data_IF_110369870849
#
_entry.id   IF_110369870849
#
_cell.length_a   1.000
_cell.length_b   1.000
_cell.length_c   1.000
_cell.angle_alpha   90.00
_cell.angle_beta   90.00
_cell.angle_gamma   90.00
#
_symmetry.space_group_name_H-M   'P 1'
#
loop_
_entity.id
_entity.type
_entity.pdbx_description
1 polymer ?
#
# COMPACT_ATOMS: atom_id res chain seq x y z
N UNK A 1 93.36 -11.48 35.60
CA UNK A 1 93.13 -12.29 34.31
C UNK A 1 91.68 -12.72 34.84
N UNK A 2 90.97 -11.53 34.66
CA UNK A 2 89.06 -12.12 34.14
C UNK A 2 88.38 -10.91 33.78
N UNK A 3 87.85 -10.71 32.38
CA UNK A 3 87.53 -10.17 31.84
C UNK A 3 85.91 -10.15 32.23
N UNK A 4 85.21 -8.90 32.61
CA UNK A 4 83.75 -8.96 32.81
C UNK A 4 83.03 -8.95 32.03
N UNK A 5 82.62 -9.81 31.52
CA UNK A 5 81.49 -9.50 29.99
C UNK A 5 80.46 -9.15 30.64
N UNK A 6 79.99 -7.45 30.22
CA UNK A 6 78.76 -7.28 30.96
C UNK A 6 77.69 -7.09 29.31
N UNK A 7 76.85 -7.96 29.96
CA UNK A 7 76.10 -8.40 28.83
C UNK A 7 74.69 -7.06 29.04
N UNK A 8 74.90 -6.31 28.08
CA UNK A 8 74.03 -5.01 27.76
C UNK A 8 72.46 -6.00 26.86
N UNK A 9 72.05 -6.10 28.15
CA UNK A 9 70.59 -6.26 27.33
C UNK A 9 70.18 -5.12 27.46
N UNK A 10 69.89 -4.71 25.98
CA UNK A 10 68.99 -3.66 25.70
C UNK A 10 66.92 -3.98 25.58
N UNK A 11 66.88 -3.91 26.82
CA UNK A 11 65.75 -3.99 26.31
C UNK A 11 64.83 -3.10 25.82
N UNK A 12 64.31 -3.36 24.07
CA UNK A 12 63.94 -1.89 23.42
C UNK A 12 62.29 -2.46 24.16
N UNK A 13 62.16 -1.22 25.20
CA UNK A 13 60.67 -1.32 25.25
C UNK A 13 60.38 -0.09 24.07
N UNK A 14 59.41 -1.51 23.54
CA UNK A 14 58.18 -0.65 22.61
C UNK A 14 57.60 0.40 23.63
N UNK A 15 57.69 1.41 23.37
CA UNK A 15 57.17 2.49 23.88
C UNK A 15 55.89 2.06 22.75
N UNK A 16 54.41 2.23 23.29
CA UNK A 16 53.23 1.93 23.07
C UNK A 16 53.13 3.60 23.08
N UNK A 17 52.89 3.85 21.16
CA UNK A 17 52.58 4.89 21.02
C UNK A 17 51.07 5.49 21.83
N UNK A 18 51.21 6.60 22.83
CA UNK A 18 49.63 6.54 23.20
C UNK A 18 48.37 6.71 22.34
N UNK A 19 47.78 6.10 21.87
CA UNK A 19 46.77 6.51 21.17
C UNK A 19 45.88 7.51 21.42
N UNK A 20 46.60 8.95 20.91
CA UNK A 20 45.90 10.27 21.04
C UNK A 20 44.34 9.50 20.15
N UNK A 21 43.39 9.75 20.97
CA UNK A 21 42.24 9.41 20.87
C UNK A 21 41.91 11.06 20.51
N UNK A 22 41.62 11.39 19.25
CA UNK A 22 41.43 12.32 18.24
C UNK A 22 40.26 13.10 18.77
N UNK A 23 39.56 14.20 19.51
CA UNK A 23 38.96 14.43 19.94
C UNK A 23 37.91 15.10 18.93
N UNK A 24 36.60 14.29 19.12
CA UNK A 24 35.54 14.19 18.55
C UNK A 24 34.53 15.55 18.17
N UNK A 25 34.40 15.78 17.04
CA UNK A 25 33.40 16.93 16.97
C UNK A 25 32.03 17.13 17.25
N UNK A 26 31.47 18.33 18.14
CA UNK A 26 30.68 18.32 18.89
C UNK A 26 29.54 18.47 17.82
N UNK A 27 29.69 19.06 16.55
CA UNK A 27 28.98 19.04 15.46
C UNK A 27 28.14 17.96 15.13
N UNK A 28 29.10 16.95 15.06
CA UNK A 28 29.21 15.35 14.02
C UNK A 28 28.15 15.35 15.27
N UNK A 29 28.42 15.02 16.81
CA UNK A 29 27.74 14.21 17.90
C UNK A 29 26.31 14.70 17.28
N UNK A 30 26.13 16.00 17.79
CA UNK A 30 25.01 16.12 17.34
C UNK A 30 23.67 16.53 16.45
N UNK A 31 24.64 15.82 15.51
CA UNK A 31 24.04 15.74 14.26
C UNK A 31 23.29 14.37 14.09
N UNK A 32 24.11 13.27 14.58
CA UNK A 32 23.62 11.97 14.71
C UNK A 32 22.69 11.71 15.72
N UNK A 33 22.39 12.65 16.79
CA UNK A 33 21.77 12.96 18.10
C UNK A 33 20.42 13.19 17.40
N UNK A 34 20.30 14.15 16.45
CA UNK A 34 19.17 15.01 16.04
C UNK A 34 18.52 14.17 14.98
N UNK A 35 19.66 13.19 13.95
CA UNK A 35 19.01 12.55 13.31
C UNK A 35 18.24 11.25 13.57
N UNK A 36 18.67 10.45 14.98
CA UNK A 36 18.41 9.19 15.51
C UNK A 36 16.83 10.04 16.12
N UNK A 37 16.31 11.34 16.81
CA UNK A 37 15.64 12.02 17.88
C UNK A 37 14.51 12.30 16.40
N UNK A 38 15.19 12.75 15.20
CA UNK A 38 13.98 12.45 13.91
C UNK A 38 13.40 11.46 13.73
N UNK A 39 14.04 10.13 13.71
CA UNK A 39 13.65 8.85 13.33
C UNK A 39 12.85 8.74 14.31
N UNK A 40 13.21 8.42 15.56
CA UNK A 40 12.14 7.96 16.56
C UNK A 40 11.11 8.94 16.75
N UNK A 41 10.92 9.95 16.67
CA UNK A 41 9.75 11.17 16.31
C UNK A 41 8.63 10.85 15.50
N UNK A 42 9.39 10.53 13.93
CA UNK A 42 8.57 9.97 13.05
C UNK A 42 8.04 8.62 12.98
N UNK A 43 8.98 7.69 13.51
CA UNK A 43 7.91 6.72 13.83
C UNK A 43 7.18 6.27 14.53
N UNK A 44 7.25 7.01 16.21
CA UNK A 44 6.22 7.50 16.73
C UNK A 44 4.44 8.19 16.07
N UNK A 45 5.23 9.39 15.53
CA UNK A 45 3.96 9.87 14.64
C UNK A 45 3.10 8.73 13.44
N UNK A 46 3.67 7.77 13.08
CA UNK A 46 3.19 6.83 12.15
C UNK A 46 2.62 6.15 12.57
N UNK A 47 3.05 5.60 14.04
CA UNK A 47 2.43 4.55 15.37
C UNK A 47 0.96 5.08 15.54
N UNK A 48 0.64 6.72 15.63
CA UNK A 48 -0.40 7.49 15.93
C UNK A 48 -1.33 7.36 15.06
N UNK A 49 -0.85 7.59 14.26
CA UNK A 49 -1.56 7.83 12.80
C UNK A 49 -2.22 6.45 12.35
N UNK A 50 -1.43 5.31 12.57
CA UNK A 50 -2.02 4.20 12.43
C UNK A 50 -2.86 3.10 13.12
N UNK A 51 -2.74 3.50 14.68
CA UNK A 51 -3.25 3.65 15.59
C UNK A 51 -4.68 4.16 15.78
N UNK A 52 -5.00 5.25 15.06
CA UNK A 52 -6.38 6.04 15.33
C UNK A 52 -6.18 6.78 16.65
N UNK A 53 -5.45 6.22 17.81
CA UNK A 53 -5.52 6.85 18.69
C UNK A 53 -5.53 8.45 19.23
N UNK A 54 -5.15 9.29 17.70
CA UNK A 54 -5.17 10.52 17.84
C UNK A 54 -5.59 11.08 16.48
N UNK A 55 -5.95 12.57 16.70
CA UNK A 55 -6.91 13.30 15.46
C UNK A 55 -5.62 13.20 14.59
N UNK A 56 -5.67 13.07 13.35
CA UNK A 56 -4.67 12.99 12.36
C UNK A 56 -4.33 14.26 12.00
N UNK A 57 -4.46 15.41 12.38
CA UNK A 57 -3.86 16.55 11.86
C UNK A 57 -2.49 16.83 12.95
N UNK A 58 -2.68 16.70 14.30
CA UNK A 58 -1.49 16.75 15.43
C UNK A 58 -0.43 15.77 14.91
N UNK A 59 -1.05 14.84 14.49
CA UNK A 59 0.09 13.68 14.12
C UNK A 59 1.02 13.78 13.31
N UNK A 60 0.24 14.49 12.32
CA UNK A 60 0.93 14.99 10.94
C UNK A 60 1.89 16.22 11.28
N UNK A 61 1.79 17.43 11.87
CA UNK A 61 2.29 18.48 12.69
C UNK A 61 3.16 17.93 13.20
N UNK A 62 3.30 16.80 14.28
CA UNK A 62 4.57 15.91 14.39
C UNK A 62 5.53 15.59 14.05
N UNK A 63 4.49 14.22 12.68
CA UNK A 63 5.28 14.24 11.68
C UNK A 63 6.26 15.62 10.86
N UNK A 64 5.61 16.69 10.30
CA UNK A 64 6.18 17.63 10.00
C UNK A 64 7.49 18.23 10.75
N UNK A 65 7.16 17.95 12.25
CA UNK A 65 8.46 18.84 12.96
C UNK A 65 9.52 17.34 12.92
N UNK A 66 8.96 16.00 12.72
CA UNK A 66 10.16 15.40 12.50
C UNK A 66 11.13 15.41 11.37
N UNK A 67 10.58 15.50 9.85
CA UNK A 67 10.94 16.03 8.51
C UNK A 67 11.82 17.36 9.00
N UNK A 68 11.59 18.50 9.75
CA UNK A 68 12.35 19.87 9.96
C UNK A 68 13.37 19.41 10.61
N UNK A 69 13.79 18.45 11.61
CA UNK A 69 14.79 17.95 12.41
C UNK A 69 15.70 16.87 11.66
N UNK A 70 15.15 16.32 10.81
CA UNK A 70 15.74 15.82 9.84
C UNK A 70 16.35 16.31 8.60
N UNK A 71 16.24 17.64 8.51
CA UNK A 71 17.11 18.46 7.21
C UNK A 71 17.73 19.35 8.42
N UNK A 72 17.62 19.66 9.85
CA UNK A 72 19.04 20.01 10.70
C UNK A 72 19.82 19.02 11.06
N UNK A 73 19.40 18.11 10.83
CA UNK A 73 20.70 17.02 11.36
C UNK A 73 21.30 16.53 9.58
N UNK A 74 20.64 16.98 8.84
CA UNK A 74 21.45 17.17 7.46
C UNK A 74 23.08 18.22 7.16
N UNK A 75 22.09 18.98 7.63
CA UNK A 75 22.84 20.63 8.11
C UNK A 75 24.07 20.00 8.34
N UNK A 76 23.65 19.82 9.75
CA UNK A 76 24.88 19.77 11.06
C UNK A 76 25.75 18.67 10.49
N UNK A 77 25.61 17.69 9.34
CA UNK A 77 26.41 16.28 9.15
C UNK A 77 27.41 17.42 7.86
N UNK A 78 26.42 18.51 7.00
CA UNK A 78 28.12 19.08 5.93
C UNK A 78 28.68 20.13 6.90
N UNK A 79 27.95 20.93 8.02
CA UNK A 79 29.16 21.64 9.03
C UNK A 79 29.75 21.01 9.95
N UNK A 80 30.04 19.48 9.97
CA UNK A 80 30.52 18.95 11.09
C UNK A 80 31.90 18.37 10.17
N UNK A 81 31.31 18.34 8.33
CA UNK A 81 32.56 17.37 7.39
C UNK A 81 33.53 18.59 7.18
N UNK A 82 32.61 20.22 7.03
CA UNK A 82 33.95 21.35 7.16
C UNK A 82 34.70 21.27 8.54
N UNK A 83 34.21 20.95 9.22
CA UNK A 83 34.96 21.25 10.76
C UNK A 83 36.08 19.73 10.97
N UNK A 84 35.47 18.57 10.58
CA UNK A 84 36.35 17.70 11.07
C UNK A 84 37.89 17.78 9.75
N UNK A 85 36.88 18.47 8.27
CA UNK A 85 38.08 19.12 7.64
C UNK A 85 39.39 19.89 7.67
N UNK A 86 38.80 20.57 8.49
CA UNK A 86 39.45 22.14 8.79
C UNK A 86 40.55 21.99 9.99
N UNK A 87 39.96 21.27 11.04
CA UNK A 87 40.95 20.75 12.31
C UNK A 87 40.81 19.97 12.62
N UNK A 88 40.96 18.69 11.91
CA UNK A 88 41.70 17.20 12.04
C UNK A 88 40.73 16.70 13.19
N UNK A 89 39.70 16.69 13.71
CA UNK A 89 38.45 16.21 14.23
C UNK A 89 38.01 14.62 13.83
N UNK A 90 38.30 14.12 15.08
CA UNK A 90 37.55 12.63 14.76
C UNK A 90 35.78 13.25 14.56
N UNK A 91 35.27 11.70 14.04
CA UNK A 91 33.96 11.71 14.28
C UNK A 91 32.71 11.63 12.90
N UNK A 92 33.67 11.58 11.64
CA UNK A 92 33.06 11.24 10.45
C UNK A 92 31.88 10.27 10.41
N UNK A 93 32.24 9.18 11.35
CA UNK A 93 31.19 8.04 11.04
C UNK A 93 29.47 9.17 11.96
N UNK A 94 29.87 9.27 12.55
CA UNK A 94 28.61 10.42 13.25
C UNK A 94 27.93 11.15 12.51
N UNK A 95 28.56 11.82 11.76
CA UNK A 95 28.43 12.67 10.55
C UNK A 95 27.97 12.23 9.62
N UNK A 96 28.49 11.06 9.20
CA UNK A 96 27.23 9.86 7.65
C UNK A 96 26.53 9.54 8.40
N UNK A 97 26.21 8.92 10.05
CA UNK A 97 25.03 8.19 10.22
C UNK A 97 23.87 9.76 10.15
N UNK A 98 23.85 11.08 10.79
CA UNK A 98 23.30 11.60 10.95
C UNK A 98 22.76 12.52 9.68
N UNK A 99 23.45 12.70 8.31
CA UNK A 99 23.40 12.23 6.95
C UNK A 99 22.23 11.53 6.82
N UNK A 100 22.71 10.12 6.88
CA UNK A 100 21.90 8.86 6.16
C UNK A 100 20.91 8.73 6.84
N UNK A 101 20.46 8.96 8.41
CA UNK A 101 19.49 8.93 8.94
C UNK A 101 18.71 10.39 8.69
N UNK A 102 18.57 11.53 8.65
CA UNK A 102 17.81 12.86 7.18
C UNK A 102 17.94 12.06 6.09
N UNK A 103 18.44 11.38 5.18
CA UNK A 103 18.19 11.68 3.95
C UNK A 103 17.28 10.43 3.81
N UNK A 104 17.58 9.27 4.96
CA UNK A 104 15.93 7.93 4.76
C UNK A 104 14.83 8.94 4.98
N UNK A 105 14.84 9.50 6.27
CA UNK A 105 13.72 9.82 6.03
C UNK A 105 12.53 11.06 5.57
N UNK A 106 13.84 11.43 4.91
CA UNK A 106 13.42 13.41 3.82
C UNK A 106 13.35 12.68 2.22
N UNK A 107 13.78 11.17 2.19
CA UNK A 107 13.28 10.49 1.06
C UNK A 107 11.72 10.63 0.00
N UNK A 108 10.98 9.71 1.60
CA UNK A 108 9.86 9.40 0.86
C UNK A 108 8.78 10.68 0.58
N UNK A 109 8.77 11.51 1.70
CA UNK A 109 8.35 13.02 1.54
C UNK A 109 8.48 13.46 -0.03
N UNK A 110 10.00 13.52 -0.54
CA UNK A 110 10.22 13.98 -1.38
C UNK A 110 10.13 13.77 -2.76
N UNK A 111 9.56 12.13 -2.91
CA UNK A 111 9.46 11.68 -3.73
C UNK A 111 7.77 11.38 -3.79
N UNK A 112 7.01 11.90 -2.75
CA UNK A 112 5.59 12.53 -2.67
C UNK A 112 5.35 13.30 -3.12
N UNK A 113 6.22 14.57 -3.08
CA UNK A 113 6.46 15.86 -3.43
C UNK A 113 6.88 15.95 -5.30
N UNK A 114 7.61 15.06 -5.71
CA UNK A 114 7.63 15.31 -7.18
C UNK A 114 6.56 14.53 -7.81
N UNK A 115 5.78 13.66 -7.25
CA UNK A 115 4.00 12.88 -7.47
C UNK A 115 3.04 14.13 -7.48
N UNK A 116 2.80 15.00 -6.18
CA UNK A 116 2.19 15.83 -6.20
C UNK A 116 2.07 17.29 -7.36
N UNK A 117 3.27 17.25 -8.03
CA UNK A 117 3.93 18.13 -9.04
C UNK A 117 2.97 17.75 -10.31
N UNK A 118 2.82 16.16 -10.07
CA UNK A 118 2.99 15.50 -11.99
C UNK A 118 1.66 14.95 -11.94
N UNK A 119 0.58 14.60 -10.90
CA UNK A 119 -0.61 14.18 -11.10
C UNK A 119 -1.49 15.46 -10.24
N UNK A 120 -2.99 14.84 -10.14
CA UNK A 120 -3.95 16.27 -10.49
C UNK A 120 -4.42 15.68 -9.01
N UNK A 121 -4.68 16.90 -8.23
CA UNK A 121 -4.85 17.46 -7.11
C UNK A 121 -6.91 16.93 -6.75
N UNK A 122 -7.19 15.69 -7.38
CA UNK A 122 -8.38 14.75 -6.79
C UNK A 122 -7.87 13.24 -5.76
N UNK A 123 -8.92 13.34 -4.92
CA UNK A 123 -9.25 12.29 -4.35
C UNK A 123 -10.08 10.93 -4.41
N UNK A 124 -10.78 10.93 -5.22
CA UNK A 124 -11.92 10.60 -5.27
C UNK A 124 -11.82 9.89 -7.26
N UNK A 125 -11.14 8.46 -7.34
CA UNK A 125 -11.78 8.01 -8.41
C UNK A 125 -12.60 6.79 -8.56
N UNK A 126 -12.60 6.64 -9.98
CA UNK A 126 -14.03 5.17 -10.30
C UNK A 126 -14.11 5.41 -11.72
N UNK A 127 -14.11 3.91 -12.08
CA UNK A 127 -13.81 3.37 -13.62
C UNK A 127 -15.13 3.84 -13.99
N UNK A 128 -16.06 4.22 -14.11
CA UNK A 128 -17.32 4.85 -13.88
C UNK A 128 -17.68 6.13 -13.86
N UNK A 129 -17.43 7.37 -14.35
CA UNK A 129 -17.57 8.20 -13.75
C UNK A 129 -19.06 9.48 -14.16
N UNK A 130 -19.60 8.27 -15.46
CA UNK A 130 -20.96 8.79 -15.57
C UNK A 130 -22.10 8.32 -14.24
N UNK A 131 -21.84 7.18 -14.08
CA UNK A 131 -22.66 6.39 -12.66
C UNK A 131 -21.29 5.82 -11.59
N UNK A 132 -20.78 6.87 -11.19
CA UNK A 132 -19.99 5.73 -9.71
C UNK A 132 -20.74 4.72 -9.04
N UNK A 133 -19.77 3.96 -8.20
CA UNK A 133 -20.48 3.18 -7.37
C UNK A 133 -20.77 3.98 -6.22
N UNK A 134 -21.89 4.00 -5.42
CA UNK A 134 -21.99 4.76 -4.40
C UNK A 134 -21.49 3.83 -2.93
N UNK A 135 -21.28 4.59 -2.01
CA UNK A 135 -20.88 4.10 -0.70
C UNK A 135 -22.36 4.93 -0.05
N UNK A 136 -22.80 3.52 0.34
CA UNK A 136 -24.52 3.38 1.35
C UNK A 136 -24.02 3.35 2.76
N UNK A 137 -22.86 2.17 3.24
CA UNK A 137 -22.92 1.80 4.14
C UNK A 137 -21.84 2.67 4.91
N UNK A 138 -20.36 3.03 4.42
CA UNK A 138 -19.35 3.72 4.57
C UNK A 138 -20.18 5.44 4.32
N UNK A 139 -21.10 6.02 3.68
CA UNK A 139 -21.78 7.17 4.22
C UNK A 139 -22.25 7.37 5.47
N UNK A 140 -22.71 6.46 5.89
CA UNK A 140 -23.22 6.44 7.42
C UNK A 140 -22.04 6.75 8.40
N UNK A 141 -21.57 6.24 8.22
CA UNK A 141 -19.71 6.05 8.88
C UNK A 141 -19.44 7.51 8.55
N UNK A 142 -19.29 8.50 7.74
CA UNK A 142 -18.60 9.29 7.65
C UNK A 142 -19.61 10.42 8.03
N UNK A 143 -19.70 10.92 9.26
CA UNK A 143 -20.66 11.99 10.14
C UNK A 143 -20.45 13.36 9.29
N UNK A 144 -19.52 13.86 8.54
CA UNK A 144 -18.90 15.13 7.94
C UNK A 144 -18.07 14.65 6.80
N UNK A 145 -18.43 13.89 6.44
CA UNK A 145 -17.45 13.53 4.92
C UNK A 145 -18.24 14.25 3.90
N UNK A 146 -17.58 14.63 2.85
CA UNK A 146 -18.48 14.10 1.05
C UNK A 146 -18.13 12.68 1.17
N UNK A 147 -19.77 12.33 0.72
CA UNK A 147 -19.93 10.68 0.42
C UNK A 147 -20.27 10.85 -1.28
N UNK A 148 -20.59 11.94 -1.69
CA UNK A 148 -20.95 11.97 -3.01
C UNK A 148 -19.58 12.53 -4.03
N UNK A 149 -19.83 11.89 -5.83
CA UNK A 149 -18.98 11.72 -6.27
C UNK A 149 -18.55 13.50 -6.70
N UNK A 150 -17.32 13.93 -6.64
CA UNK A 150 -17.10 15.44 -7.17
C UNK A 150 -17.71 16.09 -8.07
N UNK A 151 -18.43 15.40 -9.38
CA UNK A 151 -18.66 15.53 -10.00
C UNK A 151 -17.98 16.00 -11.39
N UNK A 152 -18.50 16.74 -12.54
CA UNK A 152 -17.57 16.29 -13.92
C UNK A 152 -16.62 17.03 -14.28
N UNK A 153 -16.19 17.99 -13.31
CA UNK A 153 -14.62 18.75 -13.20
C UNK A 153 -13.37 17.78 -12.98
N UNK A 154 -14.26 17.01 -11.54
CA UNK A 154 -12.82 15.68 -11.51
C UNK A 154 -13.12 14.91 -12.20
N UNK A 155 -14.05 14.45 -13.01
CA UNK A 155 -14.40 13.46 -13.72
C UNK A 155 -13.51 13.41 -15.32
N UNK A 156 -13.01 15.06 -15.36
CA UNK A 156 -12.46 15.66 -16.52
C UNK A 156 -11.51 15.10 -16.59
N UNK A 157 -10.66 15.56 -15.24
CA UNK A 157 -9.30 15.55 -14.46
C UNK A 157 -8.94 14.07 -14.79
N UNK A 158 -9.24 13.40 -13.97
CA UNK A 158 -9.36 11.83 -13.85
C UNK A 158 -9.12 11.11 -14.94
N UNK A 159 -10.28 11.45 -15.93
CA UNK A 159 -9.77 10.71 -17.39
C UNK A 159 -8.83 11.55 -18.14
N UNK A 160 -8.59 12.46 -18.02
CA UNK A 160 -6.75 13.25 -18.82
C UNK A 160 -5.85 12.28 -18.25
N UNK A 161 -5.83 12.01 -16.96
CA UNK A 161 -4.30 11.83 -15.65
C UNK A 161 -4.82 10.51 -15.78
N UNK A 162 -5.57 9.44 -15.77
CA UNK A 162 -5.80 8.24 -15.97
C UNK A 162 -6.66 7.64 -16.46
N UNK A 163 -6.71 7.26 -17.66
CA UNK A 163 -7.89 7.05 -19.22
C UNK A 163 -7.53 5.46 -19.30
N UNK A 164 -7.15 5.34 -18.43
CA UNK A 164 -6.54 3.57 -17.82
C UNK A 164 -8.02 3.20 -16.89
N UNK A 165 -8.21 3.76 -16.20
CA UNK A 165 -9.21 3.52 -14.76
C UNK A 165 -10.11 3.40 -15.27
N UNK A 166 -10.91 2.53 -16.10
CA UNK A 166 -11.50 1.99 -16.79
C UNK A 166 -12.52 0.79 -16.19
N UNK A 167 -14.06 0.19 -15.97
CA UNK A 167 -14.39 -1.03 -15.56
C UNK A 167 -13.86 -2.36 -16.24
N UNK A 168 -13.75 -3.11 -15.57
CA UNK A 168 -13.28 -4.21 -15.93
C UNK A 168 -14.69 -5.21 -16.01
N UNK A 169 -14.33 -5.73 -17.66
CA UNK A 169 -15.75 -6.58 -18.02
C UNK A 169 -15.28 -8.05 -18.41
N UNK A 170 -15.88 -9.07 -17.86
CA UNK A 170 -15.67 -10.57 -17.79
C UNK A 170 -16.24 -11.52 -18.71
N UNK A 171 -16.30 -12.46 -18.84
CA UNK A 171 -17.03 -13.80 -19.75
C UNK A 171 -17.56 -15.03 -18.68
N UNK A 172 -17.84 -14.38 -17.39
CA UNK A 172 -18.29 -15.13 -16.46
C UNK A 172 -19.52 -14.58 -15.50
N UNK A 173 -20.28 -15.76 -14.83
CA UNK A 173 -21.52 -15.22 -14.35
C UNK A 173 -20.79 -14.07 -13.08
N UNK A 174 -21.87 -13.30 -12.92
CA UNK A 174 -21.61 -12.30 -11.69
C UNK A 174 -21.39 -12.72 -10.36
N UNK A 175 -21.89 -14.02 -10.45
CA UNK A 175 -21.75 -14.75 -8.75
C UNK A 175 -19.79 -15.25 -8.62
N UNK A 176 -19.35 -15.73 -9.86
CA UNK A 176 -17.84 -16.08 -9.83
C UNK A 176 -16.99 -14.85 -9.52
N UNK A 177 -17.51 -13.75 -10.40
CA UNK A 177 -16.40 -12.33 -10.50
C UNK A 177 -16.63 -11.92 -8.83
N UNK A 178 -17.86 -11.52 -8.20
CA UNK A 178 -18.34 -11.00 -7.19
C UNK A 178 -17.58 -12.14 -5.85
N UNK A 179 -17.75 -13.29 -6.21
CA UNK A 179 -17.02 -14.41 -4.98
C UNK A 179 -15.47 -13.81 -5.58
N UNK A 180 -14.65 -14.23 -6.55
CA UNK A 180 -13.28 -13.30 -6.84
C UNK A 180 -12.83 -11.82 -6.22
N UNK A 181 -13.48 -10.73 -6.36
CA UNK A 181 -13.23 -9.54 -5.65
C UNK A 181 -13.34 -9.72 -4.14
N UNK A 182 -14.48 -10.57 -3.60
CA UNK A 182 -14.79 -10.68 -2.12
C UNK A 182 -13.41 -11.56 -1.55
N UNK A 183 -12.72 -12.81 -2.42
CA UNK A 183 -11.51 -12.93 -1.67
C UNK A 183 -10.49 -12.30 -2.16
N UNK A 184 -10.54 -11.72 -2.87
CA UNK A 184 -8.84 -10.46 -2.98
C UNK A 184 -8.86 -9.29 -2.41
N UNK A 185 -10.23 -8.91 -2.02
CA UNK A 185 -10.28 -7.31 -0.81
C UNK A 185 -10.20 -8.56 0.59
N UNK A 186 -10.85 -9.44 1.23
CA UNK A 186 -10.13 -10.04 2.05
C UNK A 186 -8.68 -10.53 2.01
N UNK A 187 -8.54 -11.14 1.12
CA UNK A 187 -6.62 -11.55 1.03
C UNK A 187 -5.93 -10.19 1.47
N UNK A 188 -6.13 -8.63 0.85
CA UNK A 188 -5.85 -7.63 1.11
C UNK A 188 -5.65 -6.94 2.22
N UNK A 189 -6.75 -8.25 3.20
CA UNK A 189 -6.76 -7.27 4.87
C UNK A 189 -7.74 -5.98 4.83
N UNK A 190 -8.50 -5.77 3.89
CA UNK A 190 -9.33 -4.56 3.88
C UNK A 190 -10.46 -4.67 5.10
N UNK A 191 -10.89 -3.53 5.67
CA UNK A 191 -11.63 -3.80 6.60
C UNK A 191 -12.99 -3.66 5.91
N UNK A 192 -13.65 -4.96 5.50
CA UNK A 192 -15.17 -5.32 4.93
C UNK A 192 -16.53 -4.42 5.99
N UNK A 193 -17.12 -3.28 5.24
CA UNK A 193 -17.92 -3.34 6.16
C UNK A 193 -19.68 -3.37 5.78
N UNK A 194 -19.32 -3.77 4.45
CA UNK A 194 -20.67 -3.94 3.98
C UNK A 194 -20.24 -5.49 2.46
N UNK A 195 -21.32 -6.26 2.83
CA UNK A 195 -21.03 -7.79 1.64
C UNK A 195 -22.90 -7.37 1.08
N UNK A 196 -23.18 -7.09 -0.05
CA UNK A 196 -24.12 -7.78 -0.61
C UNK A 196 -24.02 -8.57 -1.81
N UNK A 197 -24.17 -9.91 -2.05
CA UNK A 197 -23.90 -10.55 -3.25
C UNK A 197 -25.03 -11.10 -4.20
N UNK A 198 -25.11 -11.03 -5.24
CA UNK A 198 -25.80 -11.14 -6.07
C UNK A 198 -27.15 -12.22 -5.96
N UNK A 199 -28.09 -12.37 -6.13
CA UNK A 199 -28.87 -13.12 -5.40
C UNK A 199 -29.84 -13.28 -6.64
N UNK A 200 -31.15 -14.51 -6.68
CA UNK A 200 -31.97 -14.51 -7.41
C UNK A 200 -33.27 -13.02 -7.95
N UNK A 201 -33.45 -12.87 -6.57
CA UNK A 201 -34.25 -11.31 -6.63
C UNK A 201 -33.54 -10.26 -7.35
N UNK A 202 -31.88 -10.04 -6.64
CA UNK A 202 -31.09 -8.92 -6.91
C UNK A 202 -29.75 -9.37 -7.69
N UNK A 203 -29.52 -9.27 -9.29
CA UNK A 203 -28.71 -9.91 -9.78
C UNK A 203 -27.05 -8.89 -9.33
N UNK A 204 -27.07 -8.09 -9.36
CA UNK A 204 -26.16 -6.63 -8.50
C UNK A 204 -25.69 -7.45 -7.10
N UNK A 205 -23.72 -7.51 -7.56
CA UNK A 205 -23.32 -7.90 -6.22
C UNK A 205 -22.67 -5.81 -5.85
N UNK A 206 -22.47 -6.31 -4.30
CA UNK A 206 -21.76 -4.74 -3.82
C UNK A 206 -20.66 -5.00 -2.56
N UNK A 207 -19.46 -4.82 -2.61
CA UNK A 207 -18.78 -4.52 -1.43
C UNK A 207 -18.24 -3.51 -1.06
N UNK A 208 -18.49 -2.91 0.05
CA UNK A 208 -18.00 -1.29 0.61
C UNK A 208 -16.76 -1.85 1.65
N UNK A 209 -15.81 -1.26 1.54
CA UNK A 209 -14.55 -1.88 2.47
C UNK A 209 -13.77 -0.64 2.70
N UNK A 210 -13.09 -0.55 3.61
CA UNK A 210 -11.86 0.28 3.88
C UNK A 210 -10.45 0.03 4.22
N UNK A 211 -9.69 0.72 2.99
CA UNK A 211 -8.28 0.16 2.74
C UNK A 211 -7.64 1.09 3.09
N UNK A 212 -5.85 1.08 3.54
CA UNK A 212 -5.33 2.11 4.38
C UNK A 212 -4.13 1.80 3.59
N UNK A 213 -3.60 3.19 3.51
CA UNK A 213 -2.30 3.52 3.10
C UNK A 213 -1.32 2.79 3.50
N UNK A 214 -0.17 2.47 2.37
CA UNK A 214 0.92 1.43 3.08
C UNK A 214 1.95 2.30 4.63
N UNK A 215 2.17 3.08 4.47
CA UNK A 215 2.90 3.86 5.54
C UNK A 215 2.21 4.18 6.54
N UNK A 216 1.76 5.92 6.21
CA UNK A 216 0.65 6.40 7.08
C UNK A 216 -0.56 5.75 7.56
N UNK A 217 -1.15 4.53 6.92
CA UNK A 217 -2.29 4.02 7.54
C UNK A 217 -3.41 5.14 7.07
N UNK A 218 -3.58 6.02 6.00
CA UNK A 218 -4.74 6.64 6.22
C UNK A 218 -5.94 5.64 5.02
N UNK A 219 -6.98 5.98 5.56
CA UNK A 219 -8.00 5.22 5.25
C UNK A 219 -8.79 5.64 4.16
N UNK A 220 -8.74 5.07 2.98
CA UNK A 220 -9.69 5.29 1.96
C UNK A 220 -10.91 4.21 1.73
N UNK A 221 -12.00 4.74 1.59
CA UNK A 221 -13.31 4.10 1.42
C UNK A 221 -13.45 3.57 -0.20
N UNK A 222 -13.84 2.39 -0.28
CA UNK A 222 -14.16 2.00 -1.18
C UNK A 222 -15.59 0.88 -1.88
N UNK A 223 -15.27 1.30 -2.84
CA UNK A 223 -16.72 0.47 -3.20
C UNK A 223 -16.72 -0.08 -4.57
N UNK A 224 -17.28 -1.41 -4.59
CA UNK A 224 -16.89 -2.28 -5.82
C UNK A 224 -18.15 -2.60 -6.34
N UNK A 225 -18.85 -2.45 -7.20
CA UNK A 225 -20.27 -2.75 -7.73
C UNK A 225 -19.85 -3.83 -9.11
N UNK A 226 -20.88 -4.90 -8.75
CA UNK A 226 -20.32 -6.48 -9.50
C UNK A 226 -21.82 -6.64 -10.49
N UNK A 227 -22.34 -5.90 -11.89
CA UNK A 227 -23.24 -6.07 -12.14
C UNK A 227 -22.95 -7.05 -13.54
N UNK A 228 -24.48 -7.45 -14.17
CA UNK A 228 -24.46 -8.47 -15.31
C UNK A 228 -24.19 -7.55 -16.24
N UNK A 229 -23.47 -7.63 -16.91
CA UNK A 229 -23.45 -7.04 -18.95
C UNK A 229 -23.67 -8.19 -19.81
N UNK A 230 -24.50 -7.98 -20.58
CA UNK A 230 -24.40 -9.07 -21.73
C UNK A 230 -24.60 -10.38 -21.04
N UNK A 231 -23.75 -11.04 -21.68
CA UNK A 231 -23.64 -12.86 -21.62
C UNK A 231 -22.58 -12.77 -20.28
N UNK A 232 -22.35 -11.85 -19.76
CA UNK A 232 -20.64 -12.21 -18.48
C UNK A 232 -21.09 -10.68 -18.02
N UNK A 233 -20.45 -10.44 -17.01
CA UNK A 233 -20.11 -9.32 -15.83
C UNK A 233 -19.25 -7.95 -15.85
N UNK A 234 -20.17 -6.91 -15.28
CA UNK A 234 -18.84 -6.05 -15.46
C UNK A 234 -18.83 -5.58 -14.12
N UNK A 235 -17.57 -5.08 -13.56
CA UNK A 235 -17.29 -4.73 -12.22
C UNK A 235 -16.68 -3.19 -12.18
N UNK A 236 -17.37 -2.43 -11.65
CA UNK A 236 -17.29 -0.88 -11.36
C UNK A 236 -16.19 -1.01 -10.23
N UNK A 237 -15.56 -0.01 -10.17
CA UNK A 237 -14.43 0.54 -8.69
C UNK A 237 -14.91 1.73 -7.96
N UNK A 238 -14.88 1.90 -6.79
CA UNK A 238 -14.80 3.48 -6.82
C UNK A 238 -13.88 3.39 -5.29
N UNK A 239 -12.43 4.62 -5.16
CA UNK A 239 -11.73 4.29 -4.10
C UNK A 239 -11.41 6.08 -4.00
N UNK A 240 -12.14 6.46 -3.01
CA UNK A 240 -11.78 7.86 -2.38
C UNK A 240 -11.19 7.83 -1.14
N UNK A 241 -10.43 8.79 -0.88
CA UNK A 241 -9.77 8.86 0.59
C UNK A 241 -10.75 9.63 1.67
N UNK A 242 -10.65 9.70 2.58
CA UNK A 242 -11.26 10.06 3.91
C UNK A 242 -10.43 11.59 4.28
N UNK A 243 -9.64 11.82 3.92
CA UNK A 243 -8.15 12.61 4.74
C UNK A 243 -7.50 13.44 2.84
N UNK A 244 -7.21 14.69 3.24
CA UNK A 244 -6.80 15.70 1.93
C UNK A 244 -7.68 15.60 0.78
N UNK A 245 -6.90 16.25 -0.49
CA UNK A 245 -7.69 16.78 -1.67
C UNK A 245 -6.91 15.76 -3.17
N UNK A 246 -5.92 15.38 -2.30
CA UNK A 246 -4.62 15.28 -3.58
C UNK A 246 -4.08 13.57 -2.73
N UNK A 247 -4.66 12.25 -3.82
CA UNK A 247 -4.69 11.39 -3.00
C UNK A 247 -2.90 10.66 -4.07
N UNK A 248 -2.04 11.40 -4.53
CA UNK A 248 -0.80 11.08 -4.87
C UNK A 248 -1.01 9.88 -6.09
N UNK A 249 -2.25 9.87 -6.27
CA UNK A 249 -2.46 8.49 -7.31
C UNK A 249 -2.63 7.06 -6.83
N UNK A 250 -2.57 7.12 -5.03
CA UNK A 250 -2.91 5.77 -4.27
C UNK A 250 -4.65 5.22 -4.93
N UNK A 251 -5.69 5.81 -4.76
CA UNK A 251 -6.82 5.26 -5.40
C UNK A 251 -7.14 5.06 -6.68
N UNK A 252 -6.00 5.43 -7.72
CA UNK A 252 -5.75 4.93 -9.39
C UNK A 252 -5.53 3.37 -8.75
N UNK A 253 -4.01 4.01 -8.84
CA UNK A 253 -3.08 2.39 -8.12
C UNK A 253 -3.99 1.30 -7.95
N UNK A 254 -4.90 1.97 -6.56
CA UNK A 254 -5.45 0.75 -5.92
C UNK A 254 -6.61 -0.12 -6.89
N UNK A 255 -7.28 0.77 -7.20
CA UNK A 255 -8.53 0.19 -8.76
C UNK A 255 -7.48 -0.50 -9.38
N UNK A 256 -6.48 -0.43 -10.26
CA UNK A 256 -5.85 -0.86 -11.43
C UNK A 256 -5.29 -2.45 -10.86
N UNK A 257 -4.44 -2.37 -9.32
CA UNK A 257 -3.96 -3.81 -9.34
C UNK A 257 -5.17 -4.67 -8.30
N UNK A 258 -6.23 -4.04 -7.89
CA UNK A 258 -7.91 -4.99 -7.44
C UNK A 258 -8.23 -5.65 -8.98
N UNK A 259 -8.54 -4.54 -9.77
CA UNK A 259 -8.72 -5.35 -11.41
C UNK A 259 -8.16 -6.07 -12.07
N UNK A 260 -6.83 -5.75 -11.99
CA UNK A 260 -6.04 -6.51 -12.40
C UNK A 260 -5.88 -8.03 -11.84
N UNK A 261 -5.49 -8.22 -10.58
CA UNK A 261 -5.66 -9.23 -9.66
C UNK A 261 -7.27 -10.11 -9.95
N UNK A 262 -8.45 -9.59 -10.19
CA UNK A 262 -9.33 -10.35 -10.29
C UNK A 262 -9.64 -11.09 -11.81
N UNK A 263 -8.93 -9.93 -12.86
CA UNK A 263 -9.21 -10.78 -13.74
C UNK A 263 -7.69 -12.07 -14.09
N UNK A 264 -6.85 -11.53 -13.96
CA UNK A 264 -5.82 -12.90 -13.16
C UNK A 264 -6.41 -14.25 -12.70
N UNK A 265 -7.17 -13.93 -12.16
CA UNK A 265 -7.61 -14.66 -10.88
C UNK A 265 -8.77 -15.69 -11.41
N UNK A 266 -9.42 -15.07 -12.31
CA UNK A 266 -10.42 -15.81 -13.14
C UNK A 266 -9.63 -16.30 -14.51
N UNK A 267 -9.18 -15.92 -15.26
CA UNK A 267 -8.38 -16.63 -16.19
C UNK A 267 -7.33 -17.57 -16.01
N UNK A 268 -7.30 -17.50 -14.61
CA UNK A 268 -6.43 -18.54 -14.28
C UNK A 268 -7.27 -19.97 -13.32
N UNK A 269 -8.43 -19.39 -13.24
CA UNK A 269 -8.92 -20.62 -12.54
C UNK A 269 -9.08 -21.91 -14.31
N UNK A 270 -9.36 -22.93 -14.42
CA UNK A 270 -9.32 -24.07 -14.92
C UNK A 270 -10.84 -23.89 -15.29
N UNK A 271 -11.64 -23.85 -16.40
CA UNK A 271 -12.82 -23.65 -16.62
C UNK A 271 -13.33 -25.00 -16.15
N UNK A 272 -14.66 -25.07 -15.58
CA UNK A 272 -15.13 -25.98 -14.53
C UNK A 272 -15.59 -26.85 -15.92
N UNK A 273 -14.53 -28.25 -16.11
CA UNK A 273 -14.93 -29.41 -17.19
C UNK A 273 -16.59 -29.56 -17.15
N UNK A 274 -16.80 -29.36 -18.11
CA UNK A 274 -18.48 -29.60 -18.49
C UNK A 274 -18.31 -30.93 -18.40
N UNK A 275 -19.39 -31.27 -17.07
CA UNK A 275 -19.73 -32.84 -16.86
C UNK A 275 -20.22 -33.68 -18.25
N UNK A 276 -19.35 -34.93 -18.34
CA UNK A 276 -19.77 -35.50 -19.83
C UNK A 276 -21.32 -35.69 -19.70
N UNK A 277 -21.69 -35.12 -20.45
CA UNK A 277 -23.26 -35.15 -21.50
C UNK A 277 -23.51 -36.79 -20.85
N UNK A 278 -25.08 -36.97 -19.99
CA UNK A 278 -25.17 -38.22 -19.46
C UNK A 278 -26.00 -38.69 -20.88
N UNK A 279 -24.81 -39.81 -21.72
CA UNK A 279 -24.91 -40.42 -22.36
C UNK A 279 -26.75 -41.01 -22.17
N UNK A 280 -27.60 -40.79 -22.71
CA UNK A 280 -29.11 -41.23 -22.83
C UNK A 280 -28.57 -43.05 -22.58
N UNK A 281 -29.62 -43.34 -21.89
CA UNK A 281 -29.68 -44.80 -21.63
C UNK A 281 -30.26 -45.43 -23.30
N UNK A 282 -29.61 -46.30 -24.10
CA UNK A 282 -30.69 -46.72 -25.10
C UNK A 282 -32.16 -47.03 -24.77
N UNK A 283 -33.45 -46.43 -25.09
CA UNK A 283 -34.70 -47.20 -24.72
C UNK A 283 -34.65 -48.77 -25.19
N UNK A 284 -35.33 -49.58 -24.06
CA UNK A 284 -35.59 -50.72 -23.91
C UNK A 284 -36.59 -51.14 -24.80
N UNK A 285 -36.04 -52.30 -26.00
CA UNK A 285 -37.17 -52.71 -27.06
C UNK A 285 -37.97 -53.35 -25.92
N UNK A 286 -39.45 -53.06 -26.28
CA UNK A 286 -40.61 -53.94 -26.23
C UNK A 286 -40.12 -55.66 -27.07
N UNK A 287 -40.16 -56.32 -25.67
CA UNK A 287 -40.31 -57.74 -25.73
C UNK A 287 -41.87 -57.95 -26.33
N UNK A 288 -42.55 -58.49 -27.63
CA UNK A 288 -43.57 -59.01 -27.91
C UNK A 288 -44.26 -59.84 -26.71
N UNK A 289 -45.55 -59.50 -26.48
CA UNK A 289 -46.11 -60.03 -25.37
C UNK A 289 -46.56 -61.48 -26.15
N UNK A 290 -46.35 -62.83 -25.23
CA UNK A 290 -46.39 -64.27 -25.59
C UNK A 290 -48.35 -64.58 -25.27
N UNK A 291 -49.08 -64.55 -26.33
CA UNK A 291 -50.28 -65.09 -25.98
C UNK A 291 -50.33 -66.38 -25.54
N UNK A 292 -51.01 -66.70 -24.01
CA UNK A 292 -51.26 -67.90 -23.96
C UNK A 292 -52.66 -68.45 -24.45
N UNK A 293 -52.67 -69.67 -24.92
CA UNK A 293 -54.06 -70.14 -25.68
C UNK A 293 -54.87 -70.51 -24.61
N UNK A 294 -56.37 -70.40 -24.87
CA UNK A 294 -57.35 -70.79 -23.55
C UNK A 294 -57.70 -72.66 -23.66
N UNK A 295 -57.12 -72.82 -22.63
CA UNK A 295 -58.11 -74.16 -22.05
C UNK A 295 -59.92 -74.36 -21.86
N UNK A 296 -60.59 -74.79 -22.63
CA UNK A 296 -61.58 -75.33 -22.44
C UNK A 296 -61.88 -76.21 -21.46
#
# INVERSE_FOLDING_TARGET
MGGAQANLRRTMSMARRPFHEEPISRVAIWSSRLGWFAFAVAVLSIIIVRSGLLEIVPALATFAAALIFAGLAILLAFAAFVVIWRQGLGGLGRALLGLFLGLSLLAYPAYLGTRAMRLPAISDITTDTANPPRFEVLARLRPRGRTDYPGPAVAALQRAAYPDVVPLELDVPTKVAYDAALALVTKRKWNIVDTRPPTLGRRDGVIEAVARTPIMGFRDDVAIRVNPAGQGTRIDMRSASRFGTHDLGANASRIRSLLEDIDDAISSTPEPRSLPEKKALPAKKDQPEKRQPAKR
#
